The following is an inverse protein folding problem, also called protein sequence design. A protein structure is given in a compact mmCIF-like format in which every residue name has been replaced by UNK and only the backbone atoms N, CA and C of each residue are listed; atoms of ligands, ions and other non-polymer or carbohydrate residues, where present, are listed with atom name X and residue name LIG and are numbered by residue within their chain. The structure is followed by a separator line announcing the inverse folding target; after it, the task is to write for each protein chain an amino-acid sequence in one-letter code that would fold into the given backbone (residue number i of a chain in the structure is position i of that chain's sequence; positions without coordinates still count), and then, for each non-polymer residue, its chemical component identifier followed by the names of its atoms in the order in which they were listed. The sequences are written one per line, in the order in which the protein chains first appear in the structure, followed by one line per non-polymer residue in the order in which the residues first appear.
data_IF_841343207778
#
_entry.id   IF_841343207778
#
_cell.length_a   1.000
_cell.length_b   1.000
_cell.length_c   1.000
_cell.angle_alpha   90.00
_cell.angle_beta   90.00
_cell.angle_gamma   90.00
#
_symmetry.space_group_name_H-M   'P 1'
#
loop_
_entity.id
_entity.type
_entity.pdbx_description
1 polymer ?
#
# COMPACT_ATOMS: atom_id res chain seq x y z
N UNK A 1 -1.81 12.31 8.66
CA UNK A 1 -2.28 11.83 6.65
C UNK A 1 -2.93 12.69 6.28
N UNK A 2 -2.57 12.53 4.34
CA UNK A 2 -3.31 13.63 4.30
C UNK A 2 -4.51 12.83 3.42
N UNK A 3 -5.61 12.85 2.61
CA UNK A 3 -6.56 12.68 2.13
C UNK A 3 -7.41 13.83 1.01
N UNK A 4 -7.11 13.34 -0.01
CA UNK A 4 -7.98 13.92 -1.27
C UNK A 4 -9.27 13.60 -1.66
N UNK A 5 -10.36 14.21 -2.15
CA UNK A 5 -11.60 13.46 -2.66
C UNK A 5 -11.93 14.04 -3.87
N UNK A 6 -12.26 13.25 -4.94
CA UNK A 6 -12.11 13.21 -6.29
C UNK A 6 -13.34 12.67 -6.19
N UNK A 7 -14.18 14.23 -6.81
CA UNK A 7 -15.93 13.48 -7.57
C UNK A 7 -15.86 12.92 -8.97
N UNK A 8 -14.51 12.64 -9.55
CA UNK A 8 -14.33 12.12 -10.89
C UNK A 8 -13.88 11.25 -10.52
N UNK A 9 -13.29 10.44 -11.78
CA UNK A 9 -12.57 9.21 -11.96
C UNK A 9 -11.23 9.79 -11.80
N UNK A 10 -10.26 9.00 -10.92
CA UNK A 10 -8.57 8.59 -10.71
C UNK A 10 -7.92 9.30 -11.95
N UNK A 11 -7.18 9.94 -11.95
CA UNK A 11 -6.72 10.50 -13.31
C UNK A 11 -4.75 10.25 -12.44
N UNK A 12 -4.07 9.42 -13.29
CA UNK A 12 -2.53 9.76 -12.87
C UNK A 12 -2.00 10.96 -12.84
N UNK A 13 -2.47 12.54 -13.05
CA UNK A 13 -2.31 13.46 -12.43
C UNK A 13 -2.51 13.79 -10.67
N UNK A 14 -3.33 13.36 -10.34
CA UNK A 14 -3.76 12.92 -9.27
C UNK A 14 -2.46 12.59 -8.27
N UNK A 15 -1.98 11.18 -8.78
CA UNK A 15 -1.13 10.88 -8.62
C UNK A 15 -0.10 11.75 -7.87
N UNK A 16 0.62 12.14 -8.85
CA UNK A 16 1.67 13.09 -8.99
C UNK A 16 1.48 14.52 -7.72
N UNK A 17 0.19 14.87 -7.79
CA UNK A 17 -0.32 16.12 -6.40
C UNK A 17 -0.21 15.39 -5.35
N UNK A 18 -0.54 14.13 -5.18
CA UNK A 18 -0.10 13.34 -3.97
C UNK A 18 0.87 13.27 -3.11
N UNK A 19 1.54 12.78 -4.26
CA UNK A 19 2.82 12.67 -3.79
C UNK A 19 3.62 13.80 -3.66
N UNK A 20 3.63 15.00 -4.27
CA UNK A 20 4.12 16.46 -3.52
C UNK A 20 3.82 16.77 -2.48
N UNK A 21 1.88 16.93 -2.13
CA UNK A 21 1.94 16.97 -0.87
C UNK A 21 2.73 16.12 0.06
N UNK A 22 2.45 14.50 -0.15
CA UNK A 22 3.31 13.64 0.88
C UNK A 22 4.70 14.20 1.33
N UNK A 23 5.45 14.64 0.21
CA UNK A 23 6.93 14.91 0.48
C UNK A 23 7.14 16.14 0.95
N UNK A 24 6.21 17.02 0.84
CA UNK A 24 6.17 18.91 1.58
C UNK A 24 5.66 18.06 2.93
N UNK A 25 4.91 17.28 3.29
CA UNK A 25 4.80 17.33 4.58
C UNK A 25 6.12 16.29 5.38
N UNK A 26 6.42 15.94 4.70
CA UNK A 26 7.54 15.05 5.04
C UNK A 26 8.63 15.73 5.14
N UNK A 27 8.90 16.63 4.53
CA UNK A 27 10.38 17.70 4.68
C UNK A 27 10.16 19.04 5.75
N UNK A 28 8.96 19.65 5.62
CA UNK A 28 8.55 20.87 6.17
C UNK A 28 7.59 21.08 7.36
N UNK A 29 6.95 19.94 7.48
CA UNK A 29 5.86 19.58 8.67
C UNK A 29 5.95 18.29 9.55
N UNK A 30 6.30 17.40 9.51
CA UNK A 30 6.27 16.76 10.17
C UNK A 30 7.14 17.19 11.61
N UNK A 31 6.82 16.39 12.37
CA UNK A 31 7.85 16.90 14.19
C UNK A 31 8.05 15.72 14.52
N UNK A 32 9.08 15.75 15.63
CA UNK A 32 9.87 14.25 16.27
C UNK A 32 8.73 13.29 16.51
N UNK A 33 8.71 12.13 16.14
CA UNK A 33 7.65 11.47 16.84
C UNK A 33 6.72 11.22 15.85
N UNK A 34 6.90 11.87 14.51
CA UNK A 34 5.66 11.97 13.85
C UNK A 34 5.93 10.46 12.61
N UNK A 35 4.83 9.72 12.47
CA UNK A 35 4.45 8.82 11.23
C UNK A 35 4.97 9.40 10.56
N UNK A 36 5.57 8.49 9.50
CA UNK A 36 5.63 9.08 7.78
C UNK A 36 4.09 9.84 7.24
N UNK A 37 3.94 10.41 6.35
CA UNK A 37 2.55 11.02 5.92
C UNK A 37 2.47 9.69 4.89
N UNK A 38 0.77 9.31 4.87
CA UNK A 38 0.39 8.65 4.15
C UNK A 38 -0.84 9.61 3.27
N UNK A 39 -0.60 9.47 1.60
CA UNK A 39 -1.44 10.11 1.04
C UNK A 39 -2.63 8.92 0.82
N UNK A 40 -3.81 9.70 0.83
CA UNK A 40 -5.16 8.67 0.15
C UNK A 40 -6.13 9.44 -0.60
N UNK A 41 -6.40 9.02 -1.98
CA UNK A 41 -7.05 9.58 -3.03
C UNK A 41 -8.30 8.73 -3.08
N UNK A 42 -9.66 9.17 -2.12
CA UNK A 42 -10.69 8.91 -2.65
C UNK A 42 -11.53 9.50 -4.14
N UNK A 43 -11.63 8.90 -4.83
CA UNK A 43 -12.15 9.02 -6.34
C UNK A 43 -13.29 8.21 -6.51
N UNK A 44 -14.55 8.63 -7.54
CA UNK A 44 -15.71 8.17 -7.94
C UNK A 44 -15.77 6.67 -8.68
N UNK A 45 -14.91 6.33 -9.35
CA UNK A 45 -13.95 5.46 -9.52
C UNK A 45 -12.49 5.52 -9.66
N UNK A 46 -12.24 4.02 -10.27
CA UNK A 46 -10.81 3.53 -10.42
C UNK A 46 -10.26 2.85 -11.19
N UNK A 47 -9.58 2.95 -12.19
CA UNK A 47 -8.96 1.80 -13.22
C UNK A 47 -8.12 1.24 -12.72
N UNK A 48 -7.79 0.00 -12.18
CA UNK A 48 -6.71 -0.67 -11.49
C UNK A 48 -5.07 -0.59 -12.15
N UNK A 49 -5.28 -0.46 -13.24
CA UNK A 49 -3.97 -0.25 -14.04
C UNK A 49 -3.51 0.77 -14.02
N UNK A 50 -4.36 1.51 -14.35
CA UNK A 50 -3.80 3.22 -14.32
C UNK A 50 -3.28 3.53 -13.26
N UNK A 51 -3.71 3.14 -12.34
CA UNK A 51 -3.19 3.21 -10.57
C UNK A 51 -2.09 2.86 -10.59
N UNK A 52 -1.69 1.93 -10.75
CA UNK A 52 -0.33 0.31 -10.64
C UNK A 52 0.97 1.34 -11.27
N UNK A 53 0.08 1.91 -12.52
CA UNK A 53 1.42 2.58 -13.35
C UNK A 53 1.59 3.87 -12.81
N UNK A 54 0.35 4.50 -12.54
CA UNK A 54 0.66 6.25 -11.76
C UNK A 54 1.32 6.11 -10.62
N UNK A 55 1.14 5.29 -9.70
CA UNK A 55 1.67 4.76 -8.20
C UNK A 55 3.08 4.09 -8.42
N UNK A 56 3.78 3.90 -9.76
CA UNK A 56 4.81 2.85 -9.77
C UNK A 56 6.05 3.71 -9.70
N UNK A 57 7.12 3.51 -8.96
CA UNK A 57 8.32 4.25 -8.47
C UNK A 57 8.19 5.28 -7.35
N UNK A 58 6.90 5.37 -7.04
CA UNK A 58 6.64 6.05 -5.57
C UNK A 58 6.97 5.57 -4.49
N UNK A 59 8.24 6.36 -3.88
CA UNK A 59 8.44 5.69 -2.28
C UNK A 59 7.44 5.77 -1.52
N UNK A 60 6.83 6.72 -1.72
CA UNK A 60 5.70 7.37 -0.31
C UNK A 60 4.39 6.10 -0.36
N UNK A 61 3.83 6.26 0.70
CA UNK A 61 2.71 5.55 0.76
C UNK A 61 1.66 6.17 0.38
N UNK A 62 1.04 5.78 -0.82
CA UNK A 62 0.16 6.04 -1.50
C UNK A 62 -0.93 5.45 -1.90
N UNK A 63 -2.24 5.51 -1.52
CA UNK A 63 -3.11 4.68 -1.51
C UNK A 63 -4.13 5.30 -2.52
N UNK A 64 -5.12 4.94 -3.60
CA UNK A 64 -5.96 5.33 -4.35
C UNK A 64 -7.05 4.06 -4.05
N UNK A 65 -8.47 4.89 -3.42
CA UNK A 65 -9.55 3.55 -3.34
C UNK A 65 -11.08 4.68 -3.75
N UNK A 66 -11.85 3.58 -4.57
CA UNK A 66 -13.21 4.36 -4.81
C UNK A 66 -13.94 4.93 -3.44
N UNK A 67 -14.86 5.31 -3.52
CA UNK A 67 -15.42 5.65 -2.50
C UNK A 67 -16.85 5.40 -2.58
N UNK A 68 -17.81 5.26 -1.66
CA UNK A 68 -19.25 4.57 -1.61
C UNK A 68 -19.78 5.87 -1.48
N UNK A 69 -20.98 6.19 -2.63
CA UNK A 69 -22.07 7.41 -2.93
C UNK A 69 -22.99 7.08 -1.56
N UNK A 70 -23.17 5.88 -0.94
CA UNK A 70 -24.34 5.44 -0.12
C UNK A 70 -23.25 4.81 1.17
N UNK A 71 -23.35 4.67 1.88
CA UNK A 71 -23.26 3.69 3.34
C UNK A 71 -23.81 2.52 3.13
N UNK A 72 -23.13 1.08 2.05
CA UNK A 72 -24.26 -0.23 2.76
C UNK A 72 -24.86 -0.23 3.71
N UNK A 73 -25.77 -1.32 3.59
CA UNK A 73 -26.72 -1.79 5.16
C UNK A 73 -25.45 -2.25 6.34
N UNK A 74 -25.89 -2.07 7.39
CA UNK A 74 -25.16 -2.57 8.35
C UNK A 74 -24.54 -4.14 8.04
N UNK A 75 -25.57 -4.70 7.71
CA UNK A 75 -25.43 -6.47 7.29
C UNK A 75 -24.10 -6.85 6.31
N UNK A 76 -24.48 -5.89 5.62
CA UNK A 76 -23.49 -5.70 4.36
C UNK A 76 -21.90 -5.41 3.95
N UNK A 77 -21.89 -4.46 5.21
CA UNK A 77 -20.55 -3.69 5.79
C UNK A 77 -19.81 -4.63 6.90
N UNK A 78 -21.30 -5.16 7.33
CA UNK A 78 -19.81 -6.46 8.51
C UNK A 78 -19.92 -7.73 7.62
N UNK A 79 -20.44 -7.97 6.50
CA UNK A 79 -19.88 -8.77 5.49
C UNK A 79 -18.56 -8.54 5.01
N UNK A 80 -18.60 -7.20 4.34
CA UNK A 80 -17.18 -6.92 3.79
C UNK A 80 -15.71 -6.77 4.78
N UNK A 81 -16.32 -6.53 6.38
CA UNK A 81 -15.56 -6.45 7.47
C UNK A 81 -15.09 -7.63 7.79
N UNK A 82 -15.84 -8.99 7.72
CA UNK A 82 -15.31 -10.26 8.09
C UNK A 82 -14.81 -10.84 6.64
N UNK A 83 -15.15 -10.71 5.90
CA UNK A 83 -13.92 -10.92 4.17
C UNK A 83 -12.79 -10.78 4.04
N UNK A 84 -12.79 -9.25 4.70
CA UNK A 84 -11.27 -8.41 4.53
C UNK A 84 -10.66 -9.30 5.86
N UNK A 85 -11.26 -9.42 6.60
CA UNK A 85 -10.37 -10.28 8.41
C UNK A 85 -10.17 -11.47 7.95
N UNK A 86 -10.49 -12.17 7.17
CA UNK A 86 -10.37 -13.79 6.88
C UNK A 86 -9.35 -13.68 5.45
N UNK A 87 -9.25 -12.32 4.72
CA UNK A 87 -7.94 -12.51 3.51
C UNK A 87 -6.96 -12.06 4.49
N UNK A 88 -6.86 -10.84 5.29
CA UNK A 88 -5.65 -10.79 5.86
C UNK A 88 -5.11 -11.70 7.08
N UNK A 89 -5.99 -12.28 7.79
CA UNK A 89 -5.40 -13.61 8.47
C UNK A 89 -4.92 -14.73 7.04
N UNK A 90 -5.66 -14.93 6.22
CA UNK A 90 -4.52 -16.18 5.50
C UNK A 90 -3.37 -15.26 4.70
N UNK A 91 -2.97 -13.90 4.37
CA UNK A 91 -1.89 -13.69 3.93
C UNK A 91 -0.95 -13.56 5.20
N UNK A 92 -1.37 -13.25 6.08
CA UNK A 92 -0.55 -13.09 7.31
C UNK A 92 0.11 -14.67 7.52
N UNK A 93 -0.93 -15.17 7.37
CA UNK A 93 -0.27 -17.07 8.16
C UNK A 93 0.76 -17.48 6.47
N UNK A 94 0.65 -16.78 5.23
CA UNK A 94 1.88 -17.22 4.45
C UNK A 94 3.15 -16.14 4.41
N UNK A 95 3.01 -15.53 5.41
CA UNK A 95 3.96 -14.87 5.62
C UNK A 95 5.45 -15.67 7.04
N UNK A 96 4.78 -16.47 7.49
CA UNK A 96 5.33 -17.11 8.65
C UNK A 96 6.29 -18.29 8.23
N UNK A 97 6.34 -19.01 7.32
CA UNK A 97 7.26 -19.70 6.63
C UNK A 97 8.71 -19.71 6.77
N UNK A 98 9.60 -19.95 7.78
CA UNK A 98 10.87 -19.64 8.19
C UNK A 98 11.68 -19.53 7.12
N UNK A 99 12.18 -18.61 6.97
CA UNK A 99 13.63 -18.42 5.89
C UNK A 99 15.01 -19.75 6.70
N UNK A 100 14.82 -20.58 7.12
CA UNK A 100 16.11 -21.61 7.17
C UNK A 100 16.50 -22.61 6.22
N UNK A 101 16.52 -22.07 5.16
CA UNK A 101 17.36 -23.18 4.29
C UNK A 101 18.26 -22.97 3.25
N UNK A 102 18.69 -21.41 3.39
CA UNK A 102 19.53 -20.65 2.31
C UNK A 102 21.30 -20.86 3.08
N UNK A 103 21.54 -21.33 4.13
CA UNK A 103 22.69 -21.47 4.83
C UNK A 103 23.46 -23.01 4.47
N UNK A 104 23.23 -23.50 3.62
CA UNK A 104 23.97 -25.06 3.76
C UNK A 104 24.48 -25.30 2.41
N UNK A 105 25.10 -24.55 1.60
CA UNK A 105 25.20 -24.96 0.10
C UNK A 105 26.76 -24.18 -0.23
N UNK A 106 27.57 -23.34 0.84
CA UNK A 106 28.77 -22.72 0.43
C UNK A 106 30.10 -23.09 1.34
N UNK A 107 29.82 -24.54 1.99
CA UNK A 107 31.21 -25.27 2.99
C UNK A 107 31.09 -26.63 2.21
N UNK A 108 31.53 -26.83 1.05
CA UNK A 108 32.04 -27.52 0.70
C UNK A 108 32.23 -27.74 -0.64
N UNK A 109 33.56 -26.29 -1.43
CA UNK A 109 33.97 -26.54 -2.14
C UNK A 109 35.02 -25.46 -2.09
N UNK A 110 36.31 -25.66 -1.65
CA UNK A 110 37.28 -25.16 -1.17
C UNK A 110 38.40 -25.99 -0.31
N UNK A 111 38.69 -27.51 -0.51
CA UNK A 111 39.98 -28.12 -0.29
C UNK A 111 40.23 -28.84 -1.51
N UNK A 112 41.34 -29.21 -2.04
CA UNK A 112 42.05 -29.92 -3.51
C UNK A 112 41.76 -29.04 -4.21
N UNK A 113 42.98 -28.45 -4.91
CA UNK A 113 44.38 -28.18 -4.76
C UNK A 113 45.80 -27.98 -6.05
N UNK A 114 46.48 -27.78 -5.78
CA UNK A 114 47.72 -27.82 -6.18
C UNK A 114 48.14 -25.98 -6.26
#
# INVERSE_FOLDING_TARGET
MLLDLKVRAFRHVDAGQMNYYVNYFKNRVMAPGDNPPVGIILCSDRDQTKVEFATAGMDNKLFVSRYLVSLPTPEQLSRFVEQDRARFEALSAQQRTPRAFVRKRQRQKGRAGM
#
